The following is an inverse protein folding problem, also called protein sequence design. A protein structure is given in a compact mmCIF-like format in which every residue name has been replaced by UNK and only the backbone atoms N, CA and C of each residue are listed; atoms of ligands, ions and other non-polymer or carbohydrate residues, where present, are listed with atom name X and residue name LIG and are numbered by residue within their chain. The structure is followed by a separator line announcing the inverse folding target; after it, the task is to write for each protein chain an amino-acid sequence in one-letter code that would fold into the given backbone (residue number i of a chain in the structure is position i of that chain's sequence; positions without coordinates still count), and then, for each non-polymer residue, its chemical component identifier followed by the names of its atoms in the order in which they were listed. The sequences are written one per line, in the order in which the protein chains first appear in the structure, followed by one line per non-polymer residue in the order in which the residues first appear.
data_IF_251195080897
#
_entry.id   IF_251195080897
#
_cell.length_a   1.000
_cell.length_b   1.000
_cell.length_c   1.000
_cell.angle_alpha   90.00
_cell.angle_beta   90.00
_cell.angle_gamma   90.00
#
_symmetry.space_group_name_H-M   'P 1'
#
loop_
_entity.id
_entity.type
_entity.pdbx_description
1 polymer ?
#
# COMPACT_ATOMS: atom_id res chain seq x y z
N UNK A 1 10.57 8.73 3.16
CA UNK A 1 8.89 7.86 3.75
C UNK A 1 8.95 6.51 2.41
N UNK A 2 7.70 5.41 3.46
CA UNK A 2 7.56 4.50 2.69
C UNK A 2 6.35 4.05 2.88
N UNK A 3 6.10 3.03 1.86
CA UNK A 3 4.97 2.25 2.25
C UNK A 3 5.18 0.75 1.87
N UNK A 4 4.26 -0.08 2.76
CA UNK A 4 4.38 -1.73 2.47
C UNK A 4 3.19 -2.06 2.78
N UNK A 5 2.69 -2.70 1.15
CA UNK A 5 1.16 -3.13 0.43
C UNK A 5 1.17 -4.41 1.23
N UNK A 6 0.04 -4.74 1.87
CA UNK A 6 -0.28 -6.23 1.79
C UNK A 6 -1.75 -6.88 1.25
N UNK A 7 -1.49 -7.56 0.37
CA UNK A 7 -2.49 -7.75 -0.85
C UNK A 7 -3.26 -9.67 -0.56
N UNK A 8 -4.71 -10.04 -0.86
CA UNK A 8 -4.76 -11.00 -0.66
C UNK A 8 -5.07 -11.80 -1.82
N UNK A 9 -5.13 -11.03 -2.46
CA UNK A 9 -5.60 -11.66 -4.43
C UNK A 9 -4.17 -10.47 -5.32
N UNK A 10 -3.34 -11.41 -5.95
CA UNK A 10 -2.85 -10.48 -6.91
C UNK A 10 -3.41 -10.02 -7.92
N UNK A 11 -4.02 -10.63 -8.39
CA UNK A 11 -5.62 -9.48 -9.40
C UNK A 11 -6.23 -8.96 -9.34
N UNK A 12 -5.65 -7.86 -8.12
CA UNK A 12 -5.90 -6.68 -7.36
C UNK A 12 -4.43 -5.55 -7.69
N UNK A 13 -3.38 -6.30 -7.73
CA UNK A 13 -2.28 -5.47 -7.61
C UNK A 13 -2.62 -3.81 -8.78
N UNK A 14 -3.11 -3.89 -9.79
CA UNK A 14 -2.67 -3.05 -10.71
C UNK A 14 -4.10 -2.25 -10.24
N UNK A 15 -5.08 -2.47 -9.75
CA UNK A 15 -5.81 -1.25 -9.72
C UNK A 15 -5.56 -0.55 -8.45
N UNK A 16 -5.28 -1.32 -7.04
CA UNK A 16 -4.29 -1.34 -6.19
C UNK A 16 -3.58 0.44 -6.34
N UNK A 17 -2.23 -0.37 -7.58
CA UNK A 17 -1.32 1.06 -7.95
C UNK A 17 -1.92 1.80 -8.57
N UNK A 18 -3.07 1.73 -9.26
CA UNK A 18 -3.70 2.75 -10.09
C UNK A 18 -4.44 3.87 -9.13
N UNK A 19 -5.22 3.41 -7.56
CA UNK A 19 -5.66 4.55 -6.91
C UNK A 19 -4.39 4.78 -6.19
N UNK A 20 -3.01 4.38 -5.91
CA UNK A 20 -1.95 4.52 -5.45
C UNK A 20 -1.37 5.86 -5.76
N UNK A 21 -1.35 5.50 -7.30
CA UNK A 21 -0.39 6.51 -8.24
C UNK A 21 -1.50 7.79 -8.38
N UNK A 22 -2.92 7.86 -8.03
CA UNK A 22 -3.45 9.19 -8.08
C UNK A 22 -3.19 9.67 -6.78
N UNK A 23 -3.06 8.96 -5.64
CA UNK A 23 -3.15 9.32 -3.98
C UNK A 23 -1.69 10.04 -3.82
N UNK A 24 -0.66 9.21 -3.68
CA UNK A 24 0.61 9.21 -3.29
C UNK A 24 1.76 9.26 -4.86
N UNK A 25 1.56 10.35 -6.20
CA UNK A 25 1.84 10.12 -7.15
C UNK A 25 2.77 11.32 -6.58
N UNK A 26 2.37 12.16 -6.59
CA UNK A 26 3.69 13.36 -6.16
C UNK A 26 4.59 12.92 -4.73
N UNK A 27 4.31 12.21 -4.06
CA UNK A 27 5.37 12.04 -2.87
C UNK A 27 6.65 10.95 -3.61
N UNK A 28 6.20 10.36 -4.21
CA UNK A 28 6.54 9.08 -4.27
C UNK A 28 7.52 8.43 -3.34
N UNK A 29 6.18 7.56 -2.38
CA UNK A 29 7.13 6.46 -1.30
C UNK A 29 7.92 5.40 -1.89
N UNK A 30 9.39 5.14 -1.45
CA UNK A 30 9.65 3.83 -1.79
C UNK A 30 8.02 2.70 -1.16
N UNK A 31 8.28 1.69 -2.26
CA UNK A 31 7.13 1.03 -2.52
C UNK A 31 7.47 -0.52 -2.03
N UNK A 32 6.91 -1.09 -1.41
CA UNK A 32 7.26 -2.89 -1.29
C UNK A 32 5.79 -3.55 -1.22
N UNK A 33 5.51 -4.57 -2.41
CA UNK A 33 3.76 -4.98 -2.63
C UNK A 33 4.38 -6.50 -2.29
N UNK A 34 3.45 -7.24 -1.53
CA UNK A 34 3.15 -8.54 -0.85
C UNK A 34 1.80 -9.44 -1.35
N UNK A 35 1.83 -10.17 -1.60
CA UNK A 35 0.49 -11.13 -1.51
C UNK A 35 0.82 -12.33 -0.37
N UNK A 36 0.11 -11.95 0.57
CA UNK A 36 -0.25 -13.15 1.55
C UNK A 36 -1.51 -13.43 1.60
N UNK A 37 -1.73 -14.89 2.95
CA UNK A 37 -2.67 -15.80 2.76
C UNK A 37 -3.85 -14.92 3.18
N UNK A 38 -3.84 -14.30 4.25
CA UNK A 38 -4.64 -13.57 4.90
C UNK A 38 -4.38 -12.23 5.32
N UNK A 39 -5.47 -11.22 5.63
CA UNK A 39 -5.53 -9.95 6.94
C UNK A 39 -6.10 -10.25 7.96
N UNK A 40 -6.28 -9.32 8.88
CA UNK A 40 -6.85 -9.25 10.19
C UNK A 40 -8.68 -9.87 9.81
N UNK A 41 -9.49 -8.90 8.60
CA UNK A 41 -10.24 -9.56 8.63
C UNK A 41 -10.44 -10.35 7.26
N UNK A 42 -11.20 -11.40 6.90
CA UNK A 42 -11.29 -11.56 5.81
C UNK A 42 -12.20 -10.68 4.11
N UNK A 43 -12.71 -10.10 4.52
CA UNK A 43 -12.83 -9.41 4.07
C UNK A 43 -12.40 -8.09 3.43
N UNK A 44 -11.17 -7.71 4.09
CA UNK A 44 -10.41 -7.01 3.34
C UNK A 44 -9.12 -7.30 2.37
N UNK A 45 -9.09 -6.95 1.40
CA UNK A 45 -8.34 -7.22 0.24
C UNK A 45 -6.97 -6.20 0.24
N UNK A 46 -6.59 -5.87 1.15
CA UNK A 46 -5.15 -4.85 1.09
C UNK A 46 -5.24 -4.21 2.70
N UNK A 47 -3.85 -4.31 3.13
CA UNK A 47 -3.75 -3.55 4.30
C UNK A 47 -2.28 -2.83 3.56
N UNK A 48 -2.22 -1.17 4.15
CA UNK A 48 -1.31 -0.42 3.84
C UNK A 48 -0.16 0.06 5.18
N UNK A 49 0.57 -0.38 5.27
CA UNK A 49 1.64 0.15 5.99
C UNK A 49 2.68 1.23 6.01
N UNK A 50 2.49 2.79 6.59
CA UNK A 50 2.85 3.34 5.99
C UNK A 50 4.12 3.96 7.31
N UNK A 51 5.27 4.62 6.45
CA UNK A 51 6.34 5.18 7.74
C UNK A 51 6.13 6.59 7.07
N UNK A 52 6.15 7.30 7.75
CA UNK A 52 6.20 9.00 7.08
C UNK A 52 6.68 10.06 7.88
N UNK A 53 7.73 10.44 7.56
CA UNK A 53 8.41 11.58 8.20
C UNK A 53 7.85 13.03 8.53
N UNK A 54 7.46 13.70 9.78
CA UNK A 54 7.07 14.48 10.34
C UNK A 54 8.03 15.24 10.28
N UNK A 55 7.76 17.12 9.02
CA UNK A 55 8.68 18.07 9.30
C UNK A 55 9.50 18.57 10.83
N UNK A 56 10.46 18.86 10.81
CA UNK A 56 11.40 19.43 11.69
C UNK A 56 9.93 21.19 11.97
N UNK A 57 9.49 21.45 13.59
CA UNK A 57 9.07 22.64 13.52
C UNK A 57 9.70 23.77 13.18
#
# INVERSE_FOLDING_TARGET
VRVTYYLTNINDADAHFAVCGEVLGDIRPAATLLVVSALYKPEMKVEIEATAKRRSA
#
